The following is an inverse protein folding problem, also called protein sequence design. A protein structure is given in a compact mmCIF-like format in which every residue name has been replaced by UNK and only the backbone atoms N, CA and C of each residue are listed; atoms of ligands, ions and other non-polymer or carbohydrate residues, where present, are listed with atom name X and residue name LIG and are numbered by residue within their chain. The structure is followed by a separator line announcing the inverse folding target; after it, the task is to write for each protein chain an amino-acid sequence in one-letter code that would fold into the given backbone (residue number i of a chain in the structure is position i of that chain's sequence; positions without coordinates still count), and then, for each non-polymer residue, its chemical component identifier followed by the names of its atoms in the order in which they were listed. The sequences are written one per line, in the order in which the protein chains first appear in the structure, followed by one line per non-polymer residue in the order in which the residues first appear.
data_IF_664770830993
#
_entry.id   IF_664770830993
#
_cell.length_a   1.000
_cell.length_b   1.000
_cell.length_c   1.000
_cell.angle_alpha   90.00
_cell.angle_beta   90.00
_cell.angle_gamma   90.00
#
_symmetry.space_group_name_H-M   'P 1'
#
loop_
_entity.id
_entity.type
_entity.pdbx_description
1 polymer ?
#
# COMPACT_ATOMS: atom_id res chain seq x y z
N UNK A 1 -12.00 2.71 1.16
CA UNK A 1 -11.66 3.18 -0.34
C UNK A 1 -10.47 2.31 -1.23
N UNK A 2 -9.27 2.09 -0.62
CA UNK A 2 -8.73 1.60 -1.28
C UNK A 2 -9.02 0.25 -1.70
N UNK A 3 -9.41 -0.30 -0.94
CA UNK A 3 -10.71 -1.87 -1.42
C UNK A 3 -11.26 -1.88 -2.38
N UNK A 4 -12.26 -1.03 -2.47
CA UNK A 4 -13.56 -1.00 -3.62
C UNK A 4 -12.67 -0.11 -4.84
N UNK A 5 -11.66 0.91 -4.82
CA UNK A 5 -11.00 1.55 -6.06
C UNK A 5 -10.06 0.95 -6.45
N UNK A 6 -9.00 -0.15 -5.75
CA UNK A 6 -7.84 -0.64 -6.52
C UNK A 6 -7.75 -2.43 -6.46
N UNK A 7 -8.34 -3.03 -4.86
CA UNK A 7 -7.84 -4.04 -4.64
C UNK A 7 -8.50 -5.20 -5.20
N UNK A 8 -9.83 -4.90 -5.33
CA UNK A 8 -10.78 -5.87 -5.68
C UNK A 8 -10.77 -6.65 -6.87
N UNK A 9 -10.46 -5.99 -7.90
CA UNK A 9 -9.95 -6.40 -8.99
C UNK A 9 -9.09 -7.63 -8.78
N UNK A 10 -8.02 -7.45 -8.42
CA UNK A 10 -6.69 -8.04 -7.62
C UNK A 10 -6.97 -9.47 -6.96
N UNK A 11 -7.88 -9.01 -6.17
CA UNK A 11 -8.78 -10.38 -4.99
C UNK A 11 -9.61 -11.12 -5.76
N UNK A 12 -10.24 -10.81 -6.87
CA UNK A 12 -11.15 -11.18 -7.54
C UNK A 12 -10.72 -12.10 -8.64
N UNK A 13 -9.62 -11.31 -9.18
CA UNK A 13 -8.80 -11.82 -10.33
C UNK A 13 -8.06 -13.13 -9.79
N UNK A 14 -7.06 -13.40 -8.41
CA UNK A 14 -6.16 -14.40 -7.90
C UNK A 14 -7.42 -15.32 -7.22
N UNK A 15 -8.83 -14.95 -6.61
CA UNK A 15 -9.60 -16.06 -6.29
C UNK A 15 -10.19 -16.81 -7.69
N UNK A 16 -10.34 -16.32 -8.52
CA UNK A 16 -10.90 -17.22 -9.67
C UNK A 16 -9.53 -17.62 -10.16
N UNK A 17 -8.20 -17.66 -10.37
CA UNK A 17 -7.08 -17.80 -10.50
C UNK A 17 -6.94 -19.58 -9.81
N UNK A 18 -7.91 -19.17 -8.44
CA UNK A 18 -7.17 -20.62 -7.47
C UNK A 18 -8.67 -21.67 -8.01
N UNK A 19 -9.73 -20.70 -7.87
CA UNK A 19 -11.01 -21.59 -8.11
C UNK A 19 -10.60 -22.53 -9.81
N UNK A 20 -10.34 -22.02 -10.62
CA UNK A 20 -9.45 -22.56 -12.53
C UNK A 20 -8.81 -23.43 -11.94
N UNK A 21 -7.70 -23.95 -10.54
CA UNK A 21 -6.87 -24.67 -10.17
C UNK A 21 -5.20 -24.49 -11.05
N UNK A 22 -4.81 -22.80 -11.51
CA UNK A 22 -4.07 -22.41 -12.13
C UNK A 22 -3.15 -21.93 -10.74
N UNK A 23 -3.78 -22.25 -9.74
CA UNK A 23 -2.99 -21.72 -8.30
C UNK A 23 -3.46 -22.63 -7.33
N UNK A 24 -2.44 -23.45 -6.90
CA UNK A 24 -2.14 -24.37 -5.71
C UNK A 24 -1.68 -23.97 -4.24
N UNK A 25 -1.21 -22.57 -4.46
CA UNK A 25 -0.72 -22.13 -3.34
C UNK A 25 0.45 -22.86 -3.09
N UNK A 26 1.50 -23.57 -3.57
CA UNK A 26 3.01 -24.07 -3.54
C UNK A 26 3.80 -22.41 -3.83
N UNK A 27 4.82 -22.92 -2.82
CA UNK A 27 5.91 -21.90 -3.13
C UNK A 27 6.26 -21.56 -4.57
N UNK A 28 6.44 -22.22 -5.30
CA UNK A 28 6.52 -21.78 -6.97
C UNK A 28 5.18 -21.18 -7.22
N UNK A 29 4.08 -21.26 -7.15
CA UNK A 29 2.87 -20.32 -7.32
C UNK A 29 3.50 -19.34 -7.14
N UNK A 30 3.55 -19.16 -4.94
CA UNK A 30 3.59 -17.74 -4.86
C UNK A 30 4.73 -16.98 -5.49
N UNK A 31 5.57 -17.56 -5.99
CA UNK A 31 6.68 -16.73 -6.81
C UNK A 31 6.63 -16.59 -7.96
N UNK A 32 5.94 -17.28 -8.70
CA UNK A 32 4.87 -16.77 -9.60
C UNK A 32 4.23 -15.53 -9.71
N UNK A 33 3.25 -15.67 -8.77
CA UNK A 33 2.46 -15.01 -8.58
C UNK A 33 3.31 -13.60 -7.84
N UNK A 34 4.13 -13.87 -7.19
CA UNK A 34 5.33 -12.21 -7.27
C UNK A 34 5.55 -11.74 -8.43
N UNK A 35 6.31 -12.50 -8.91
CA UNK A 35 7.08 -12.15 -10.70
C UNK A 35 6.35 -11.15 -11.24
N UNK A 36 5.34 -12.11 -11.70
CA UNK A 36 4.07 -11.50 -12.48
C UNK A 36 3.74 -10.43 -12.13
N UNK A 37 2.89 -10.14 -10.58
CA UNK A 37 1.94 -9.04 -10.84
C UNK A 37 2.21 -8.23 -9.31
N UNK A 38 3.32 -8.64 -8.64
CA UNK A 38 3.71 -7.35 -7.60
C UNK A 38 4.44 -6.44 -8.38
N UNK A 39 5.31 -6.04 -8.89
CA UNK A 39 5.48 -4.93 -9.72
C UNK A 39 4.29 -3.96 -10.21
N UNK A 40 3.28 -4.37 -11.08
CA UNK A 40 2.03 -4.09 -11.11
C UNK A 40 1.41 -3.51 -10.01
N UNK A 41 0.78 -4.17 -9.22
CA UNK A 41 -0.20 -4.16 -7.51
C UNK A 41 1.02 -2.76 -6.94
N UNK A 42 2.47 -2.75 -7.06
CA UNK A 42 2.90 -1.89 -6.39
C UNK A 42 2.81 -0.41 -7.37
N UNK A 43 2.82 -0.35 -8.61
CA UNK A 43 2.76 0.27 -9.42
C UNK A 43 1.33 1.31 -9.22
N UNK A 44 0.43 0.25 -8.86
CA UNK A 44 -1.38 0.90 -9.09
C UNK A 44 -1.53 1.52 -7.50
N UNK A 45 -1.02 0.81 -6.29
CA UNK A 45 -0.62 1.14 -5.07
C UNK A 45 0.06 2.60 -5.02
N UNK A 46 0.96 2.96 -5.71
CA UNK A 46 1.68 4.22 -5.73
C UNK A 46 1.07 5.21 -6.27
N UNK A 47 -0.38 4.93 -7.27
CA UNK A 47 -0.54 6.15 -8.18
C UNK A 47 -1.80 6.25 -7.03
N UNK A 48 -2.30 5.28 -6.51
CA UNK A 48 -3.38 6.08 -5.59
C UNK A 48 -2.96 6.51 -4.37
N UNK A 49 -1.86 6.21 -4.19
CA UNK A 49 -0.75 7.40 -2.76
C UNK A 49 -1.19 8.98 -3.19
N UNK A 50 -0.02 8.38 -4.21
CA UNK A 50 -0.24 9.87 -4.73
C UNK A 50 -1.49 10.96 -4.87
N UNK A 51 -3.10 10.34 -5.69
CA UNK A 51 -3.84 10.87 -5.93
C UNK A 51 -4.64 10.82 -4.53
N UNK A 52 -4.73 9.67 -3.54
CA UNK A 52 -4.76 10.32 -2.31
C UNK A 52 -4.61 11.36 -1.20
N UNK A 53 -2.84 11.59 -1.64
CA UNK A 53 -2.14 12.71 -0.96
C UNK A 53 -2.85 14.09 -1.43
N UNK A 54 -2.52 13.88 -2.69
CA UNK A 54 -3.14 15.09 -3.34
C UNK A 54 -4.70 15.79 -3.51
N UNK A 55 -5.71 14.86 -3.13
CA UNK A 55 -6.95 15.03 -3.45
C UNK A 55 -7.21 16.29 -2.25
N UNK A 56 -8.68 17.08 -2.34
CA UNK A 56 -8.83 18.16 -1.65
C UNK A 56 -10.10 17.36 -0.57
N UNK A 57 -9.78 17.57 0.62
CA UNK A 57 -11.03 16.96 1.47
C UNK A 57 -11.65 18.20 1.68
N UNK A 58 -13.08 18.29 1.24
CA UNK A 58 -13.60 19.33 1.95
C UNK A 58 -14.43 19.88 3.38
N UNK A 59 -14.34 20.72 4.04
CA UNK A 59 -14.84 21.25 4.94
C UNK A 59 -15.96 20.89 5.32
N UNK A 60 -16.16 20.13 6.48
CA UNK A 60 -17.56 19.58 6.73
C UNK A 60 -18.21 20.35 7.02
N UNK A 61 -19.65 20.88 7.09
CA UNK A 61 -20.81 21.80 7.20
C UNK A 61 -21.13 22.11 9.20
N UNK A 62 -21.15 20.59 9.39
CA UNK A 62 -22.36 20.32 10.47
C UNK A 62 -21.38 19.86 11.47
N UNK A 63 -20.07 19.15 11.45
CA UNK A 63 -19.42 18.10 12.02
C UNK A 63 -17.72 18.85 11.96
N UNK A 64 -16.89 19.56 13.56
CA UNK A 64 -15.74 19.45 13.28
C UNK A 64 -14.81 18.04 12.92
N UNK A 65 -13.96 18.60 11.68
CA UNK A 65 -13.65 17.11 10.66
C UNK A 65 -12.40 17.59 9.98
N UNK A 66 -11.56 16.95 9.48
CA UNK A 66 -9.97 16.78 8.72
C UNK A 66 -10.71 17.70 7.60
N UNK A 67 -10.30 18.83 7.08
CA UNK A 67 -10.20 19.55 5.87
C UNK A 67 -8.93 20.18 5.11
N UNK A 68 -9.04 19.96 3.84
CA UNK A 68 -7.50 20.06 3.54
C UNK A 68 -6.85 19.23 2.41
N UNK A 69 -5.65 19.52 2.01
CA UNK A 69 -5.43 17.95 1.26
C UNK A 69 -4.27 17.34 2.11
N UNK A 70 -4.04 16.11 2.02
CA UNK A 70 -3.51 14.83 3.13
C UNK A 70 -2.26 15.25 3.59
N UNK A 71 -1.23 15.22 2.18
CA UNK A 71 -0.11 15.59 2.40
C UNK A 71 0.32 17.37 2.62
N UNK A 72 -0.28 17.89 2.34
CA UNK A 72 -0.05 19.41 3.05
C UNK A 72 -0.54 19.24 4.80
N UNK A 73 -1.75 18.63 5.10
CA UNK A 73 -1.87 18.49 6.32
C UNK A 73 -1.02 17.57 7.19
N UNK A 74 -0.62 16.62 6.58
CA UNK A 74 0.65 15.59 7.29
C UNK A 74 2.01 16.77 7.37
N UNK A 75 2.48 17.19 6.05
CA UNK A 75 3.71 17.80 6.18
C UNK A 75 3.90 19.40 6.79
N UNK A 76 2.84 19.73 7.35
CA UNK A 76 3.03 21.10 7.18
C UNK A 76 1.34 21.47 8.18
N UNK A 77 1.02 20.78 9.52
CA UNK A 77 -0.29 21.25 9.89
C UNK A 77 -0.26 22.29 10.35
N UNK A 78 0.35 23.16 10.30
CA UNK A 78 0.34 24.79 11.19
C UNK A 78 -0.74 25.37 10.14
N UNK A 79 -0.51 25.35 8.52
CA UNK A 79 -1.50 25.70 7.78
C UNK A 79 -3.20 25.28 8.53
N UNK A 80 -2.83 24.67 8.93
CA UNK A 80 -4.48 24.05 9.47
C UNK A 80 -4.75 24.39 10.94
N UNK A 81 -4.15 25.48 11.29
CA UNK A 81 -3.84 25.82 12.91
C UNK A 81 -3.78 24.46 13.70
N UNK A 82 -3.40 23.66 13.13
CA UNK A 82 -2.81 22.45 14.31
C UNK A 82 -1.58 22.01 14.23
N UNK A 83 -0.91 21.32 14.79
CA UNK A 83 0.30 20.61 15.08
C UNK A 83 0.81 19.28 14.75
N UNK A 84 2.12 19.34 15.49
CA UNK A 84 2.80 17.98 14.69
C UNK A 84 2.60 17.11 15.52
N UNK A 85 2.19 15.37 15.25
CA UNK A 85 1.96 14.76 16.11
C UNK A 85 2.49 13.06 15.28
N UNK A 86 3.41 13.75 14.56
CA UNK A 86 4.61 12.02 14.21
C UNK A 86 4.85 11.36 15.72
N UNK A 87 4.79 10.58 15.64
CA UNK A 87 5.91 9.74 16.63
C UNK A 87 7.00 9.04 15.55
N UNK A 88 7.94 9.17 15.81
CA UNK A 88 9.11 8.78 15.43
C UNK A 88 9.79 7.47 16.03
N UNK A 89 9.32 6.35 14.82
CA UNK A 89 10.00 5.53 15.10
C UNK A 89 11.50 5.63 14.57
N UNK A 90 12.26 4.45 15.56
CA UNK A 90 13.69 3.83 15.85
C UNK A 90 13.93 3.40 14.66
N UNK A 91 14.97 4.26 13.63
CA UNK A 91 15.47 3.77 12.17
C UNK A 91 15.87 1.89 12.13
N UNK A 92 16.88 1.98 13.26
CA UNK A 92 17.05 0.26 13.34
C UNK A 92 16.18 -0.84 13.50
N UNK A 93 15.05 -0.67 13.67
CA UNK A 93 13.69 -0.96 13.76
C UNK A 93 12.86 -1.26 12.54
N UNK A 94 12.95 0.14 12.07
CA UNK A 94 12.56 0.06 10.93
C UNK A 94 12.92 -0.39 9.05
N UNK A 95 14.24 -0.85 9.72
CA UNK A 95 15.39 -1.28 8.80
C UNK A 95 15.46 -3.05 9.05
N UNK A 96 15.06 -3.28 10.01
CA UNK A 96 15.25 -4.59 10.27
C UNK A 96 13.53 -5.12 9.81
N UNK A 97 12.48 -4.45 9.38
CA UNK A 97 11.05 -4.96 8.75
C UNK A 97 11.63 -4.39 6.91
N UNK A 98 12.52 -3.56 6.88
CA UNK A 98 12.93 -3.51 5.75
C UNK A 98 13.89 -4.90 4.62
N UNK A 99 14.34 -5.18 5.61
CA UNK A 99 15.54 -6.43 5.55
C UNK A 99 14.96 -7.89 5.43
N UNK A 100 13.59 -7.89 6.64
CA UNK A 100 12.95 -9.01 6.24
C UNK A 100 12.07 -8.99 5.32
N UNK A 101 11.60 -7.87 4.71
CA UNK A 101 10.45 -7.68 3.70
C UNK A 101 11.44 -7.58 2.37
N UNK A 102 12.17 -7.94 2.24
CA UNK A 102 13.18 -8.09 1.31
C UNK A 102 12.43 -9.73 0.28
N UNK A 103 11.99 -9.45 -0.57
CA UNK A 103 11.87 -10.57 -1.52
C UNK A 103 13.20 -11.63 -1.82
N UNK A 104 12.09 -12.84 -1.75
CA UNK A 104 13.68 -13.70 -1.46
C UNK A 104 15.31 -13.17 -2.71
N UNK A 105 16.05 -13.28 -1.69
CA UNK A 105 17.36 -13.12 -2.46
C UNK A 105 17.73 -13.68 -3.74
N UNK A 106 18.37 -13.28 -4.89
CA UNK A 106 18.41 -13.56 -6.49
C UNK A 106 19.49 -15.03 -6.42
N UNK A 107 19.27 -15.97 -5.23
CA UNK A 107 19.06 -17.10 -5.78
C UNK A 107 18.06 -17.96 -5.38
N UNK A 108 18.49 -18.29 -6.61
CA UNK A 108 17.51 -19.71 -6.75
C UNK A 108 17.46 -20.88 -5.82
N UNK A 109 16.31 -21.34 -5.24
CA UNK A 109 16.08 -22.33 -4.85
C UNK A 109 15.97 -23.62 -4.62
N UNK A 110 17.10 -23.39 -5.57
CA UNK A 110 17.39 -25.02 -5.96
C UNK A 110 18.19 -25.84 -5.27
N UNK A 111 18.10 -26.26 -4.12
CA UNK A 111 18.96 -27.35 -3.60
C UNK A 111 18.36 -28.74 -3.28
#
# INVERSE_FOLDING_TARGET
MLRKHCCQFWMDFFAQLKHDGFFDGSELDKEIMRFCFLSTIQQELDRIRDEWNAHHIRYPRNVEGPYGRPVIMYNIPEVYNTRDYIFHVDQQETQLCKNEGTLHNDYPCDR
#
